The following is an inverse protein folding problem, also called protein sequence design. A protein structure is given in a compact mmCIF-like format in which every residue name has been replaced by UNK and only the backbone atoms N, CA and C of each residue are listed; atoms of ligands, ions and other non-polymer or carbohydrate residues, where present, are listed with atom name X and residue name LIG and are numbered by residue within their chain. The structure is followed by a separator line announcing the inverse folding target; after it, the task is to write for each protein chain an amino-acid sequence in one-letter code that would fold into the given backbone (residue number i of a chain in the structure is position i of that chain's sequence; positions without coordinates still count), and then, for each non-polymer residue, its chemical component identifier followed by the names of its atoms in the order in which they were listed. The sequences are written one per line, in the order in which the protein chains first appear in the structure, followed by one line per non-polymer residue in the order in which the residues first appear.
data_IF_946539769825
#
_entry.id   IF_946539769825
#
_cell.length_a   1.000
_cell.length_b   1.000
_cell.length_c   1.000
_cell.angle_alpha   90.00
_cell.angle_beta   90.00
_cell.angle_gamma   90.00
#
_symmetry.space_group_name_H-M   'P 1'
#
loop_
_entity.id
_entity.type
_entity.pdbx_description
1 polymer ?
#
# COMPACT_ATOMS: atom_id res chain seq x y z
N UNK A 1 -6.13 6.25 -2.49
CA UNK A 1 -4.51 5.34 -3.09
C UNK A 1 -4.30 4.46 -1.87
N UNK A 2 -4.16 3.29 -2.65
CA UNK A 2 -3.63 2.18 -1.89
C UNK A 2 -2.39 1.68 -3.06
N UNK A 3 -1.48 0.78 -2.07
CA UNK A 3 -0.41 0.12 -3.14
C UNK A 3 0.14 -1.18 -2.34
N UNK A 4 -0.31 -1.72 -3.78
CA UNK A 4 0.18 -3.35 -3.47
C UNK A 4 1.40 -3.65 -4.03
N UNK A 5 1.87 -4.68 -3.23
CA UNK A 5 3.05 -5.32 -3.36
C UNK A 5 2.53 -6.40 -4.01
N UNK A 6 3.11 -6.76 -5.51
CA UNK A 6 2.45 -8.11 -6.00
C UNK A 6 3.24 -9.23 -5.82
N UNK A 7 4.77 -9.37 -5.10
CA UNK A 7 5.42 -9.99 -4.44
C UNK A 7 4.54 -11.00 -3.18
N UNK A 8 3.89 -9.59 -2.64
CA UNK A 8 3.40 -10.49 -1.10
C UNK A 8 1.74 -10.87 -1.34
N UNK A 9 1.39 -10.26 -2.60
CA UNK A 9 -0.12 -9.86 -2.88
C UNK A 9 -0.58 -9.29 -1.45
N UNK A 10 -0.31 -8.76 -0.73
CA UNK A 10 -1.06 -7.40 -0.08
C UNK A 10 -0.38 -6.03 -0.37
N UNK A 11 -1.92 -5.02 0.19
CA UNK A 11 -2.12 -3.69 -0.30
C UNK A 11 -1.97 -3.14 1.27
N UNK A 12 -1.13 -1.76 1.09
CA UNK A 12 -0.55 -1.12 2.12
C UNK A 12 -1.25 0.72 1.84
N UNK A 13 -1.63 1.20 3.03
CA UNK A 13 -1.74 2.67 3.00
C UNK A 13 -0.13 3.40 2.53
N UNK A 14 -0.62 4.82 2.08
CA UNK A 14 0.64 5.72 2.37
C UNK A 14 0.50 5.92 3.65
N UNK A 15 2.23 5.52 3.66
CA UNK A 15 3.01 5.78 4.70
C UNK A 15 3.13 4.54 5.49
N UNK A 16 2.85 3.53 5.06
CA UNK A 16 3.31 2.01 6.22
C UNK A 16 4.74 1.99 6.37
N UNK A 17 5.08 1.77 7.58
CA UNK A 17 6.22 1.93 7.91
C UNK A 17 6.96 0.44 7.50
N UNK A 18 5.97 -0.55 6.67
CA UNK A 18 6.53 -1.92 6.35
C UNK A 18 7.93 -1.25 5.64
N UNK A 19 8.97 -2.50 5.39
CA UNK A 19 10.17 -2.28 4.53
C UNK A 19 10.08 -1.83 3.28
N UNK A 20 10.76 -1.02 2.72
CA UNK A 20 10.07 -0.47 1.37
C UNK A 20 10.08 -1.38 0.25
N UNK A 21 9.13 -1.78 -0.63
CA UNK A 21 9.42 -2.96 -1.53
C UNK A 21 10.06 -2.03 -2.81
N UNK A 22 10.44 -3.28 -3.67
CA UNK A 22 11.10 -2.81 -4.78
C UNK A 22 10.00 -2.19 -5.76
N UNK A 23 10.19 -1.66 -6.31
CA UNK A 23 9.30 -0.68 -7.29
C UNK A 23 9.02 -1.50 -8.43
N UNK A 24 9.50 -2.06 -9.00
CA UNK A 24 8.79 -3.37 -10.07
C UNK A 24 7.63 -4.33 -9.29
N UNK A 25 7.74 -4.43 -7.50
CA UNK A 25 6.59 -4.61 -7.63
C UNK A 25 5.38 -4.21 -6.61
N UNK A 26 5.37 -2.67 -6.77
CA UNK A 26 4.64 -1.88 -6.37
C UNK A 26 4.06 -1.43 -7.30
N UNK A 27 2.36 -1.81 -7.22
CA UNK A 27 1.30 -1.54 -7.74
C UNK A 27 0.76 -0.43 -7.04
N UNK A 28 0.42 0.77 -7.83
CA UNK A 28 -0.26 2.21 -7.21
C UNK A 28 -1.95 1.88 -7.69
N UNK A 29 -2.81 1.45 -6.90
CA UNK A 29 -4.02 1.49 -6.99
C UNK A 29 -5.07 2.71 -6.53
N UNK A 30 -6.06 3.43 -7.81
CA UNK A 30 -6.79 4.30 -6.39
C UNK A 30 -7.55 4.30 -5.80
N UNK A 31 -7.97 3.52 -5.23
CA UNK A 31 -8.66 3.07 -3.92
C UNK A 31 -8.30 1.09 -3.35
N UNK A 32 -8.35 1.56 -1.41
CA UNK A 32 -7.58 -0.41 -1.52
C UNK A 32 -9.49 -1.22 -1.34
N UNK A 33 -10.47 -0.40 -2.23
CA UNK A 33 -11.55 -1.15 -2.93
C UNK A 33 -11.17 -2.00 -4.38
N UNK A 34 -10.56 -1.23 -4.60
CA UNK A 34 -9.59 -1.16 -6.66
C UNK A 34 -8.79 -2.46 -6.02
N UNK A 35 -7.94 -2.33 -4.95
CA UNK A 35 -6.11 -3.71 -4.44
C UNK A 35 -7.54 -4.81 -4.20
N UNK A 36 -8.47 -4.90 -2.91
CA UNK A 36 -8.94 -5.46 -3.11
C UNK A 36 -9.85 -6.45 -3.45
N UNK A 37 -10.87 -5.52 -4.99
CA UNK A 37 -10.84 -6.38 -5.91
C UNK A 37 -9.88 -6.84 -7.04
N UNK A 38 -8.98 -6.91 -6.90
CA UNK A 38 -7.70 -7.27 -7.85
C UNK A 38 -7.04 -8.39 -6.98
N UNK A 39 -7.76 -8.48 -5.52
CA UNK A 39 -7.13 -9.94 -4.74
C UNK A 39 -5.91 -9.65 -4.06
N UNK A 40 -5.63 -8.40 -4.05
CA UNK A 40 -4.54 -8.47 -2.28
C UNK A 40 -5.34 -8.23 -1.43
N UNK A 41 -4.71 -8.90 -0.24
CA UNK A 41 -5.25 -8.48 0.92
C UNK A 41 -4.74 -7.33 1.52
N UNK A 42 -5.37 -6.79 2.61
CA UNK A 42 -4.82 -5.50 3.79
C UNK A 42 -3.98 -6.03 4.52
N UNK A 43 -2.77 -5.27 4.69
CA UNK A 43 -1.66 -5.72 5.31
C UNK A 43 -2.03 -5.45 6.81
N UNK A 44 -1.76 -6.14 7.78
CA UNK A 44 -2.40 -6.38 8.87
C UNK A 44 -1.34 -5.39 9.99
N UNK A 45 -0.08 -4.71 8.99
CA UNK A 45 0.26 -3.63 9.86
C UNK A 45 -0.33 -2.31 9.81
N UNK A 46 -0.87 -2.16 8.78
CA UNK A 46 -1.12 -0.53 8.63
C UNK A 46 -3.16 -0.91 9.36
N UNK A 47 -3.50 -1.92 9.25
CA UNK A 47 -4.77 -2.02 9.88
C UNK A 47 -5.80 -1.61 10.90
N UNK A 48 -6.11 -1.04 9.46
CA UNK A 48 -7.23 0.06 9.30
C UNK A 48 -7.13 1.74 9.76
N UNK A 49 -5.70 1.91 9.81
CA UNK A 49 -5.11 2.73 9.82
C UNK A 49 -5.90 3.85 8.99
N UNK A 50 -6.78 4.75 8.94
CA UNK A 50 -7.14 5.55 7.72
C UNK A 50 -6.66 6.49 6.53
N UNK A 51 -6.63 6.60 5.76
CA UNK A 51 -5.51 6.83 4.86
C UNK A 51 -4.19 7.93 5.03
N UNK A 52 -3.29 7.47 5.45
CA UNK A 52 -1.89 8.27 5.49
C UNK A 52 -1.50 9.53 4.61
N UNK A 53 -1.31 10.86 4.77
CA UNK A 53 -0.56 11.34 3.95
C UNK A 53 0.55 10.59 2.83
N UNK A 54 0.19 11.19 1.25
CA UNK A 54 0.85 10.29 0.51
C UNK A 54 2.50 10.54 0.92
N UNK A 55 3.14 9.46 0.00
CA UNK A 55 4.38 9.03 0.28
C UNK A 55 5.41 9.99 -0.01
N UNK A 56 4.71 10.76 -0.73
CA UNK A 56 5.90 12.36 -1.56
C UNK A 56 5.68 13.34 -0.52
N UNK A 57 5.41 12.85 0.62
CA UNK A 57 5.90 13.90 1.89
C UNK A 57 6.69 13.02 2.77
N UNK A 58 7.73 12.46 2.13
CA UNK A 58 8.38 12.10 3.21
C UNK A 58 10.14 12.49 2.42
N UNK A 59 10.45 13.60 2.47
CA UNK A 59 11.54 14.16 2.23
C UNK A 59 12.72 13.92 3.05
N UNK A 60 13.62 14.22 3.15
CA UNK A 60 15.01 13.76 3.79
C UNK A 60 14.88 13.62 5.41
#
# INVERSE_FOLDING_TARGET
MAYAVASTGIHCRAGCPARVCLHENLRILDSRAAAEATGFRACKRCGGAKDGPPLALQGP
#
